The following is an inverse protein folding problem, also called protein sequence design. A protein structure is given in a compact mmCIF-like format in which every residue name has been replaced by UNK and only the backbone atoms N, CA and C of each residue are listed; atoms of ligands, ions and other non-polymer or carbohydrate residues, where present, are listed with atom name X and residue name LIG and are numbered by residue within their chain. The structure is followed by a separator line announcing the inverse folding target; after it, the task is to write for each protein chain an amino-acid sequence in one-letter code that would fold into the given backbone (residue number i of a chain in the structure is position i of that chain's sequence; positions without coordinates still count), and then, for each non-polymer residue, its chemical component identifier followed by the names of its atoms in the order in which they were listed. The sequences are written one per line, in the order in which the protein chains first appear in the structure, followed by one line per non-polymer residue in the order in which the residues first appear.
data_IF_871909647317
#
_entry.id   IF_871909647317
#
_cell.length_a   1.000
_cell.length_b   1.000
_cell.length_c   1.000
_cell.angle_alpha   90.00
_cell.angle_beta   90.00
_cell.angle_gamma   90.00
#
_symmetry.space_group_name_H-M   'P 1'
#
loop_
_entity.id
_entity.type
_entity.pdbx_description
1 polymer ?
#
# COMPACT_ATOMS: atom_id res chain seq x y z
N UNK A 1 43.82 -8.41 -12.98
CA UNK A 1 42.64 -9.33 -13.00
C UNK A 1 41.27 -8.36 -13.63
N UNK A 2 40.06 -9.00 -14.37
CA UNK A 2 38.89 -8.17 -14.70
C UNK A 2 38.43 -8.15 -13.41
N UNK A 3 37.26 -6.97 -13.33
CA UNK A 3 36.64 -6.79 -11.96
C UNK A 3 35.49 -7.78 -12.42
N UNK A 4 34.70 -8.22 -11.28
CA UNK A 4 33.18 -8.92 -11.18
C UNK A 4 32.11 -7.94 -11.74
N UNK A 5 32.03 -6.65 -12.47
CA UNK A 5 31.47 -5.63 -12.95
C UNK A 5 31.76 -6.69 -14.83
N UNK A 6 33.41 -6.34 -15.28
CA UNK A 6 33.22 -7.09 -16.39
C UNK A 6 33.31 -7.96 -16.71
N UNK A 7 33.34 -9.13 -15.80
CA UNK A 7 33.52 -10.73 -16.06
C UNK A 7 31.65 -10.63 -16.16
N UNK A 8 30.89 -9.80 -15.62
CA UNK A 8 29.44 -10.03 -15.70
C UNK A 8 28.67 -9.13 -17.11
N UNK A 9 29.73 -8.13 -17.91
CA UNK A 9 29.23 -7.12 -18.38
C UNK A 9 29.50 -7.78 -19.79
N UNK A 10 30.90 -8.45 -20.28
CA UNK A 10 31.22 -9.30 -21.19
C UNK A 10 31.01 -10.67 -21.25
N UNK A 11 30.30 -11.67 -19.90
CA UNK A 11 29.93 -12.96 -20.07
C UNK A 11 29.03 -13.33 -21.71
N UNK A 12 29.51 -14.25 -22.15
CA UNK A 12 28.56 -14.74 -23.75
C UNK A 12 27.53 -15.50 -23.48
N UNK A 13 27.74 -16.73 -22.46
CA UNK A 13 27.47 -18.09 -21.73
C UNK A 13 26.42 -18.15 -20.19
N UNK A 14 25.53 -18.89 -20.62
CA UNK A 14 24.78 -18.73 -19.65
C UNK A 14 25.40 -19.15 -17.92
N UNK A 15 26.33 -19.89 -17.86
CA UNK A 15 27.40 -20.41 -17.00
C UNK A 15 28.68 -19.55 -16.17
N UNK A 16 29.07 -18.95 -17.51
CA UNK A 16 29.63 -17.91 -17.53
C UNK A 16 29.15 -16.73 -16.65
N UNK A 17 27.69 -16.56 -17.05
CA UNK A 17 27.21 -15.55 -16.59
C UNK A 17 26.59 -15.96 -14.56
N UNK A 18 26.31 -17.09 -14.52
CA UNK A 18 25.88 -17.75 -12.90
C UNK A 18 26.91 -18.16 -12.26
N UNK A 19 28.41 -17.81 -12.52
CA UNK A 19 29.68 -18.06 -11.72
C UNK A 19 30.03 -16.34 -11.53
N UNK A 20 29.74 -15.69 -12.41
CA UNK A 20 29.96 -14.01 -12.28
C UNK A 20 28.70 -13.33 -10.84
N UNK A 21 27.82 -13.98 -11.05
CA UNK A 21 26.31 -13.03 -10.37
C UNK A 21 26.65 -13.49 -9.11
N UNK A 22 27.31 -14.47 -8.27
CA UNK A 22 27.54 -14.28 -6.64
C UNK A 22 28.29 -13.48 -6.27
N UNK A 23 29.76 -12.95 -6.83
CA UNK A 23 30.47 -12.50 -7.15
C UNK A 23 30.43 -10.99 -7.48
N UNK A 24 29.58 -10.64 -7.81
CA UNK A 24 28.94 -9.14 -8.57
C UNK A 24 28.35 -9.06 -7.20
N UNK A 25 27.61 -9.52 -6.61
CA UNK A 25 26.25 -9.19 -6.00
C UNK A 25 27.13 -9.19 -4.22
N UNK A 26 27.81 -10.26 -3.65
CA UNK A 26 28.57 -9.64 -2.97
C UNK A 26 29.74 -8.58 -2.93
N UNK A 27 29.88 -7.64 -4.18
CA UNK A 27 30.66 -6.29 -4.42
C UNK A 27 30.05 -5.54 -4.12
N UNK A 28 28.93 -5.30 -4.96
CA UNK A 28 27.86 -4.71 -4.74
C UNK A 28 27.20 -4.48 -3.43
N UNK A 29 26.85 -5.67 -2.18
CA UNK A 29 26.68 -5.44 -0.94
C UNK A 29 27.85 -5.11 -0.20
N UNK A 30 29.05 -5.36 -0.40
CA UNK A 30 29.82 -5.25 0.85
C UNK A 30 30.88 -4.37 0.56
N UNK A 31 31.16 -3.83 -0.64
CA UNK A 31 31.72 -3.17 -1.63
C UNK A 31 31.38 -2.19 -2.23
N UNK A 32 30.14 -1.47 -1.99
CA UNK A 32 29.54 -0.82 -2.70
C UNK A 32 30.07 0.69 -3.24
N UNK A 33 31.05 1.40 -2.54
CA UNK A 33 32.16 2.21 -3.07
C UNK A 33 32.88 1.84 -4.40
N UNK A 34 33.52 0.85 -4.33
CA UNK A 34 34.21 0.58 -5.49
C UNK A 34 33.49 0.11 -6.33
N UNK A 35 32.84 -0.62 -6.00
CA UNK A 35 31.65 -0.99 -7.07
C UNK A 35 31.26 -0.04 -8.49
N UNK A 36 30.48 1.06 -7.46
CA UNK A 36 29.78 2.43 -7.88
C UNK A 36 31.18 3.28 -8.46
N UNK A 37 32.09 3.55 -7.92
CA UNK A 37 33.59 4.27 -8.70
C UNK A 37 33.89 3.06 -10.32
N UNK A 38 34.21 2.12 -10.12
CA UNK A 38 34.10 1.40 -11.37
C UNK A 38 32.95 1.40 -12.33
N UNK A 39 31.95 1.52 -12.18
CA UNK A 39 30.90 1.40 -13.04
C UNK A 39 31.25 2.69 -13.47
N UNK A 40 31.39 4.02 -12.80
CA UNK A 40 31.75 4.79 -13.96
C UNK A 40 32.98 4.55 -14.92
N UNK A 41 34.24 3.90 -14.55
CA UNK A 41 35.04 4.16 -15.68
C UNK A 41 35.30 2.85 -16.62
N UNK A 42 34.24 1.98 -16.43
CA UNK A 42 33.54 0.95 -17.55
C UNK A 42 33.24 1.49 -19.04
N UNK A 43 34.31 1.84 -19.47
CA UNK A 43 33.74 2.55 -20.82
C UNK A 43 34.42 1.25 -22.10
N UNK A 44 34.69 0.14 -21.54
CA UNK A 44 35.24 -0.87 -22.73
C UNK A 44 34.14 -1.77 -23.54
N UNK A 45 32.91 -1.68 -22.57
CA UNK A 45 31.85 -2.80 -23.14
C UNK A 45 30.67 -1.78 -23.84
N UNK A 46 30.17 -2.34 -24.68
CA UNK A 46 29.75 -1.26 -25.37
C UNK A 46 27.79 -0.81 -24.66
N UNK A 47 27.24 -0.05 -24.78
CA UNK A 47 26.37 0.21 -23.97
C UNK A 47 24.97 -0.30 -23.65
N UNK A 48 24.51 -1.24 -25.13
CA UNK A 48 23.25 -1.65 -24.84
C UNK A 48 23.61 -2.84 -24.42
N UNK A 49 24.59 -3.71 -24.85
CA UNK A 49 25.21 -5.17 -24.05
C UNK A 49 25.12 -4.62 -22.21
N UNK A 50 25.43 -3.86 -21.78
CA UNK A 50 25.65 -3.31 -20.53
C UNK A 50 24.25 -2.89 -19.87
N UNK A 51 23.78 -2.06 -20.60
CA UNK A 51 21.73 -2.08 -20.48
C UNK A 51 21.18 -2.76 -20.14
N UNK A 52 21.60 -4.12 -20.97
CA UNK A 52 20.63 -5.43 -20.97
C UNK A 52 21.29 -5.92 -19.84
N UNK A 53 22.42 -5.62 -19.61
CA UNK A 53 22.95 -6.95 -18.52
C UNK A 53 22.40 -6.53 -17.10
N UNK A 54 22.64 -4.95 -16.79
CA UNK A 54 21.65 -4.24 -15.79
C UNK A 54 20.37 -4.51 -15.52
N UNK A 55 19.35 -4.58 -16.60
CA UNK A 55 18.10 -5.15 -16.63
C UNK A 55 17.76 -6.41 -16.22
N UNK A 56 18.67 -6.93 -16.90
CA UNK A 56 18.44 -8.87 -16.56
C UNK A 56 18.59 -8.86 -14.76
N UNK A 57 20.24 -8.80 -14.51
CA UNK A 57 20.54 -8.19 -12.91
C UNK A 57 19.28 -7.84 -12.03
N UNK A 58 18.73 -6.71 -12.58
CA UNK A 58 17.50 -6.29 -11.38
C UNK A 58 16.22 -7.79 -11.81
N UNK A 59 15.94 -7.85 -12.79
CA UNK A 59 14.76 -8.97 -12.95
C UNK A 59 15.45 -10.51 -12.18
N UNK A 60 16.57 -10.72 -12.41
CA UNK A 60 16.94 -11.94 -11.13
C UNK A 60 16.73 -11.55 -10.05
N UNK A 61 17.19 -10.54 -9.42
CA UNK A 61 17.00 -10.42 -8.01
C UNK A 61 15.60 -10.29 -7.66
N UNK A 62 14.57 -8.80 -8.40
CA UNK A 62 13.26 -9.07 -8.40
C UNK A 62 12.30 -10.04 -8.57
N UNK A 63 12.62 -11.01 -9.42
CA UNK A 63 11.69 -12.47 -9.52
C UNK A 63 12.31 -13.70 -8.31
N UNK A 64 13.55 -13.17 -7.63
CA UNK A 64 14.10 -14.06 -6.71
C UNK A 64 13.49 -13.31 -5.08
N UNK A 65 12.80 -12.17 -4.83
CA UNK A 65 11.71 -11.44 -4.06
C UNK A 65 10.77 -12.20 -4.10
N UNK A 66 9.95 -12.07 -5.56
CA UNK A 66 8.94 -12.74 -5.47
C UNK A 66 8.38 -14.29 -5.70
N UNK A 67 9.46 -14.88 -5.78
CA UNK A 67 9.59 -16.29 -5.51
C UNK A 67 9.40 -16.66 -4.15
N UNK A 68 10.12 -15.84 -3.40
CA UNK A 68 10.01 -15.74 -1.93
C UNK A 68 8.73 -15.34 -0.97
N UNK A 69 8.38 -14.51 -1.72
CA UNK A 69 7.01 -14.25 -1.32
C UNK A 69 5.66 -15.54 -1.46
N UNK A 70 5.79 -15.61 -2.92
CA UNK A 70 5.03 -17.06 -2.44
C UNK A 70 4.85 -17.70 -1.66
N UNK A 71 6.39 -18.27 -1.25
CA UNK A 71 7.06 -19.14 -0.57
C UNK A 71 6.68 -19.10 1.33
N UNK A 72 6.80 -17.93 1.51
CA UNK A 72 6.60 -17.52 2.61
C UNK A 72 5.19 -17.11 3.05
N UNK A 73 4.17 -16.14 2.12
CA UNK A 73 3.24 -15.26 2.74
C UNK A 73 2.06 -16.28 1.77
N UNK A 74 1.15 -17.14 2.97
CA UNK A 74 0.88 -18.17 2.35
C UNK A 74 -0.63 -17.70 1.59
N UNK A 75 -1.26 -18.63 0.98
CA UNK A 75 -2.41 -18.99 0.09
C UNK A 75 -3.14 -17.44 -0.84
N UNK A 76 -2.56 -16.38 -0.25
CA UNK A 76 -3.67 -15.19 -0.88
C UNK A 76 -2.71 -14.02 -1.78
N UNK A 77 -1.68 -14.75 -1.78
CA UNK A 77 -0.91 -13.57 -3.16
C UNK A 77 -1.24 -13.98 -4.69
N UNK A 78 -1.23 -15.36 -5.07
CA UNK A 78 -1.54 -14.88 -6.78
C UNK A 78 -2.62 -14.49 -7.36
N UNK A 79 -3.73 -14.13 -6.58
CA UNK A 79 -5.18 -13.50 -7.06
C UNK A 79 -5.28 -12.33 -8.12
N UNK A 80 -3.69 -12.22 -8.51
CA UNK A 80 -4.08 -10.82 -9.36
C UNK A 80 -3.50 -11.23 -10.62
N UNK A 81 -3.98 -10.71 -11.97
CA UNK A 81 -3.38 -10.86 -13.18
C UNK A 81 -2.18 -10.24 -13.01
N UNK A 82 -1.92 -9.08 -12.19
CA UNK A 82 -0.09 -8.27 -12.31
C UNK A 82 0.83 -8.38 -11.47
N UNK A 83 0.33 -10.11 -10.48
CA UNK A 83 1.12 -10.61 -9.75
C UNK A 83 3.03 -10.92 -10.80
N UNK A 84 2.87 -11.40 -11.43
CA UNK A 84 4.28 -11.98 -12.28
C UNK A 84 4.47 -10.61 -12.67
N UNK A 85 3.75 -9.58 -12.71
CA UNK A 85 4.26 -8.19 -12.99
C UNK A 85 4.75 -7.45 -11.96
N UNK A 86 4.76 -7.73 -10.87
CA UNK A 86 5.00 -6.84 -9.80
C UNK A 86 6.84 -6.71 -9.89
N UNK A 87 7.48 -7.52 -10.35
CA UNK A 87 9.13 -6.83 -10.15
C UNK A 87 9.36 -6.12 -11.34
N UNK A 88 8.62 -6.10 -12.33
CA UNK A 88 8.65 -5.16 -13.62
C UNK A 88 8.25 -3.67 -12.67
N UNK A 89 6.47 -3.78 -12.87
CA UNK A 89 5.74 -2.53 -12.12
C UNK A 89 7.35 -1.60 -10.87
N UNK A 90 7.01 -2.73 -9.73
CA UNK A 90 8.48 -2.59 -8.96
C UNK A 90 9.76 -1.63 -9.35
N UNK A 91 10.18 -2.27 -10.38
CA UNK A 91 11.09 -1.40 -11.14
C UNK A 91 10.80 -0.30 -12.14
N UNK A 92 9.93 0.00 -12.44
CA UNK A 92 9.27 1.29 -13.74
C UNK A 92 9.04 2.14 -12.53
N UNK A 93 8.54 1.78 -11.16
CA UNK A 93 7.91 2.87 -10.48
C UNK A 93 9.31 3.30 -9.82
N UNK A 94 10.00 2.70 -8.97
CA UNK A 94 11.23 3.23 -8.72
C UNK A 94 12.35 3.73 -9.53
N UNK A 95 12.27 3.73 -11.18
CA UNK A 95 13.50 4.08 -11.87
C UNK A 95 12.59 5.34 -12.44
N UNK A 96 11.24 5.60 -12.17
CA UNK A 96 10.58 7.16 -12.48
C UNK A 96 11.17 7.68 -11.08
N UNK A 97 10.48 7.36 -10.17
CA UNK A 97 10.77 8.27 -8.35
C UNK A 97 11.79 8.89 -8.42
N UNK A 98 13.21 7.69 -8.56
CA UNK A 98 14.87 8.26 -8.40
C UNK A 98 15.07 8.98 -9.63
N UNK A 99 14.52 8.73 -10.58
CA UNK A 99 15.01 9.47 -11.87
C UNK A 99 14.36 11.27 -11.50
N UNK A 100 13.03 11.05 -11.09
CA UNK A 100 12.58 12.55 -11.12
C UNK A 100 13.29 13.16 -10.10
N UNK A 101 13.21 12.26 -9.23
CA UNK A 101 14.49 13.01 -8.13
C UNK A 101 15.55 13.56 -8.16
N UNK A 102 16.03 12.85 -8.84
CA UNK A 102 17.78 13.14 -9.19
C UNK A 102 17.53 14.71 -9.93
N UNK A 103 16.80 14.78 -11.14
CA UNK A 103 16.76 15.79 -11.71
C UNK A 103 16.68 17.24 -10.99
N UNK A 104 15.18 16.89 -9.64
CA UNK A 104 14.81 18.00 -8.75
C UNK A 104 15.79 18.02 -8.17
N UNK A 105 16.46 17.41 -7.83
CA UNK A 105 17.75 17.93 -6.62
C UNK A 105 19.05 18.28 -7.18
N UNK A 106 19.32 17.55 -8.28
CA UNK A 106 20.95 17.84 -8.65
C UNK A 106 20.79 18.27 -9.74
N UNK A 107 19.85 18.57 -10.40
CA UNK A 107 19.85 19.27 -11.94
C UNK A 107 19.37 18.40 -13.26
N UNK A 108 18.56 19.17 -14.31
CA UNK A 108 17.92 18.79 -15.01
C UNK A 108 19.02 18.03 -16.39
N UNK A 109 20.08 18.73 -16.27
CA UNK A 109 21.37 18.32 -16.66
C UNK A 109 21.43 17.07 -16.52
N UNK A 110 21.42 16.60 -15.91
CA UNK A 110 21.87 14.91 -15.31
C UNK A 110 21.27 14.29 -16.41
N UNK A 111 22.21 13.04 -16.96
CA UNK A 111 22.16 11.98 -17.20
C UNK A 111 21.57 10.99 -17.13
N UNK A 112 20.60 10.20 -17.76
CA UNK A 112 19.60 9.57 -17.36
C UNK A 112 19.75 7.71 -17.31
N UNK A 113 20.98 7.53 -17.85
CA UNK A 113 21.91 6.11 -18.14
C UNK A 113 22.43 5.75 -16.56
N UNK A 114 22.73 6.58 -16.20
CA UNK A 114 23.49 6.33 -14.91
C UNK A 114 22.96 6.01 -13.97
N UNK A 115 21.57 6.88 -13.73
CA UNK A 115 20.29 6.42 -12.94
C UNK A 115 19.66 5.14 -12.86
N UNK A 116 19.65 4.91 -14.30
CA UNK A 116 19.21 3.03 -14.63
C UNK A 116 20.25 2.40 -14.10
N UNK A 117 21.70 2.25 -14.06
CA UNK A 117 21.98 1.58 -14.08
C UNK A 117 22.51 1.54 -12.06
N UNK A 118 21.99 2.45 -11.50
CA UNK A 118 22.28 2.58 -10.08
C UNK A 118 20.80 1.74 -9.81
N UNK A 119 19.86 1.48 -10.43
CA UNK A 119 18.62 1.17 -9.83
C UNK A 119 18.43 -0.27 -10.25
N UNK A 120 19.49 -0.73 -11.38
CA UNK A 120 19.08 -1.61 -11.44
C UNK A 120 20.20 -2.95 -11.08
N UNK A 121 21.48 -2.53 -10.41
CA UNK A 121 22.18 -3.07 -9.24
C UNK A 121 22.07 -2.97 -7.79
N UNK A 122 20.92 -1.78 -7.43
CA UNK A 122 20.28 -1.71 -6.08
C UNK A 122 19.59 -3.31 -5.54
N UNK A 123 18.68 -3.16 -6.70
CA UNK A 123 18.21 -4.96 -6.75
C UNK A 123 18.95 -5.99 -5.63
N UNK A 124 19.97 -6.26 -5.78
CA UNK A 124 20.72 -6.66 -5.41
C UNK A 124 20.21 -6.74 -3.87
N UNK A 125 19.84 -5.88 -3.53
CA UNK A 125 19.57 -5.76 -1.71
C UNK A 125 18.00 -6.70 -1.37
N UNK A 126 17.38 -6.92 -2.19
CA UNK A 126 16.32 -7.90 -2.38
C UNK A 126 16.69 -9.26 -2.19
N UNK A 127 17.93 -9.51 -2.09
CA UNK A 127 18.18 -11.21 -1.58
C UNK A 127 18.21 -10.86 0.01
N UNK A 128 17.34 -10.27 0.77
CA UNK A 128 17.81 -9.78 1.87
C UNK A 128 16.05 -10.56 2.36
N UNK A 129 15.31 -10.39 1.49
CA UNK A 129 13.33 -11.15 1.55
C UNK A 129 13.70 -12.46 2.24
N UNK A 130 15.13 -13.36 2.19
CA UNK A 130 15.48 -14.45 2.30
C UNK A 130 14.85 -14.47 3.77
N UNK A 131 15.09 -13.56 4.42
CA UNK A 131 15.72 -14.01 6.06
C UNK A 131 13.95 -13.61 6.27
N UNK A 132 13.38 -14.41 7.08
CA UNK A 132 11.63 -14.01 7.56
C UNK A 132 11.96 -12.61 8.81
N UNK A 133 10.34 -12.34 8.67
CA UNK A 133 10.41 -10.84 9.04
C UNK A 133 11.09 -10.38 9.38
N UNK A 134 12.86 -10.48 9.40
CA UNK A 134 13.64 -9.01 9.42
C UNK A 134 13.93 -8.37 8.04
N UNK A 135 14.05 -9.43 7.31
CA UNK A 135 14.44 -9.61 5.84
C UNK A 135 14.02 -8.25 4.90
N UNK A 136 13.17 -7.71 5.23
CA UNK A 136 12.07 -6.92 4.42
C UNK A 136 12.21 -5.42 4.82
N UNK A 137 13.08 -5.24 6.06
CA UNK A 137 13.39 -3.80 6.95
C UNK A 137 15.37 -3.54 6.39
N UNK A 138 15.52 -5.04 6.59
CA UNK A 138 17.33 -4.82 6.43
C UNK A 138 17.17 -4.47 4.24
N UNK A 139 16.71 -5.37 4.03
CA UNK A 139 16.51 -5.16 2.17
C UNK A 139 16.06 -3.55 1.70
N UNK A 140 14.94 -2.91 2.63
CA UNK A 140 15.08 -1.32 2.34
C UNK A 140 15.97 -0.68 2.75
N UNK A 141 16.30 -0.81 4.17
CA UNK A 141 17.69 0.04 4.56
C UNK A 141 19.03 0.34 3.50
N UNK A 142 19.40 -1.43 2.68
CA UNK A 142 20.04 -1.31 2.52
C UNK A 142 19.92 -0.81 1.02
N UNK A 143 18.87 -1.55 0.32
CA UNK A 143 18.69 -0.89 -1.30
C UNK A 143 18.35 0.56 -1.26
N UNK A 144 18.43 1.23 0.42
CA UNK A 144 18.47 3.15 0.16
C UNK A 144 19.65 3.06 0.24
N UNK A 145 20.54 2.67 0.54
CA UNK A 145 21.96 3.11 0.90
C UNK A 145 22.79 2.87 -0.36
N UNK A 146 22.78 1.57 -0.74
CA UNK A 146 23.13 1.01 -2.17
C UNK A 146 22.51 2.45 -3.34
N UNK A 147 21.26 2.75 -3.12
CA UNK A 147 20.74 3.73 -3.81
C UNK A 147 22.01 5.04 -3.98
N UNK A 148 22.00 5.84 -2.41
CA UNK A 148 22.88 6.73 -1.88
C UNK A 148 24.14 6.39 -2.26
N UNK A 149 24.74 5.33 -2.08
CA UNK A 149 25.77 5.75 -2.45
C UNK A 149 26.98 5.64 -3.86
N UNK A 150 24.96 4.84 -4.51
CA UNK A 150 25.26 5.03 -6.23
C UNK A 150 25.25 6.19 -6.76
N UNK A 151 24.38 6.98 -6.27
CA UNK A 151 24.09 8.64 -6.64
C UNK A 151 25.52 9.50 -6.37
N UNK A 152 26.06 8.89 -5.27
CA UNK A 152 27.37 9.93 -4.67
C UNK A 152 28.13 9.64 -5.99
N UNK A 153 28.37 8.21 -5.87
CA UNK A 153 29.95 7.93 -6.76
C UNK A 153 29.93 8.50 -8.14
N UNK A 154 28.74 8.26 -8.65
CA UNK A 154 28.11 8.55 -10.29
C UNK A 154 28.14 9.78 -10.36
N UNK A 155 27.51 10.58 -9.34
CA UNK A 155 27.42 11.94 -10.28
C UNK A 155 28.45 13.07 -9.32
N UNK A 156 29.25 12.77 -8.73
CA UNK A 156 30.64 12.83 -7.78
C UNK A 156 29.56 14.06 -6.79
N UNK A 157 28.60 13.49 -6.63
CA UNK A 157 27.83 14.41 -5.37
C UNK A 157 27.82 14.71 -3.93
N UNK A 158 27.63 15.55 -3.33
CA UNK A 158 27.81 15.36 -1.87
C UNK A 158 27.00 14.28 -0.93
N UNK A 159 27.05 13.68 -0.05
CA UNK A 159 26.31 12.29 0.28
C UNK A 159 24.80 12.78 0.87
N UNK A 160 24.86 14.40 1.33
CA UNK A 160 23.49 14.75 1.75
C UNK A 160 22.74 15.14 0.55
N UNK A 161 23.56 15.10 -0.71
CA UNK A 161 22.39 15.67 -1.88
C UNK A 161 22.05 14.23 -2.71
N UNK A 162 22.76 13.44 -2.45
CA UNK A 162 22.65 11.58 -2.59
C UNK A 162 21.48 11.43 -1.84
N UNK A 163 21.52 11.12 -0.69
CA UNK A 163 20.62 10.58 -0.17
C UNK A 163 19.31 11.38 0.04
N UNK A 164 19.05 12.59 -0.40
CA UNK A 164 18.05 13.13 -0.38
C UNK A 164 17.55 13.11 -1.85
N UNK A 165 18.10 13.37 -2.65
CA UNK A 165 18.14 12.89 -4.01
C UNK A 165 17.65 11.21 -4.65
N UNK A 166 17.47 9.94 -3.79
CA UNK A 166 17.82 8.78 -4.15
C UNK A 166 16.86 8.15 -3.11
N UNK A 167 16.91 8.86 -1.42
CA UNK A 167 16.05 7.81 -0.58
C UNK A 167 14.80 8.92 0.02
N UNK A 168 14.88 9.96 0.37
CA UNK A 168 14.10 10.74 0.97
C UNK A 168 12.97 11.48 -0.19
N UNK A 169 13.07 12.49 -1.04
CA UNK A 169 12.77 12.69 -2.20
C UNK A 169 11.78 11.34 -2.86
N UNK A 170 12.26 10.03 -3.18
CA UNK A 170 11.22 9.48 -4.15
C UNK A 170 10.02 8.86 -2.76
N UNK A 171 10.43 8.91 -1.84
CA UNK A 171 9.55 8.34 -0.42
C UNK A 171 8.95 9.71 -0.19
N UNK A 172 8.78 10.67 -0.30
CA UNK A 172 7.57 11.78 -0.37
C UNK A 172 7.28 12.12 -1.44
N UNK A 173 7.80 11.36 -2.85
CA UNK A 173 7.06 11.84 -3.64
C UNK A 173 6.07 10.53 -3.93
N UNK A 174 6.83 9.13 -3.57
CA UNK A 174 5.48 8.39 -3.19
C UNK A 174 4.44 8.21 -2.36
N UNK A 175 5.09 9.26 -1.03
CA UNK A 175 3.45 9.50 0.32
C UNK A 175 2.74 10.24 -0.63
N UNK A 176 3.09 11.39 -1.23
CA UNK A 176 2.33 12.40 -2.31
C UNK A 176 1.22 11.80 -2.93
N UNK A 177 2.01 10.58 -4.32
CA UNK A 177 1.44 9.71 -4.97
C UNK A 177 0.00 8.92 -4.08
N UNK A 178 0.10 8.58 -2.85
CA UNK A 178 -0.83 7.71 -1.97
C UNK A 178 -1.79 8.32 -1.47
N UNK A 179 -1.20 9.52 -1.21
CA UNK A 179 -2.39 10.84 -0.79
C UNK A 179 -3.21 11.55 -1.39
N UNK A 180 -2.45 11.74 -2.72
CA UNK A 180 -3.35 12.03 -4.08
C UNK A 180 -4.33 11.08 -4.90
N UNK A 181 -3.95 9.86 -4.79
CA UNK A 181 -4.52 8.80 -5.38
C UNK A 181 -5.92 7.86 -4.61
N UNK A 182 -5.79 8.29 -3.31
CA UNK A 182 -6.43 7.89 -2.46
C UNK A 182 -7.54 7.52 -2.68
N UNK A 183 -8.71 7.68 -3.03
CA UNK A 183 -10.09 7.56 -3.85
C UNK A 183 -9.64 6.84 -5.24
N UNK A 184 -9.04 7.29 -6.20
CA UNK A 184 -8.67 7.07 -7.38
C UNK A 184 -8.22 5.36 -7.37
N UNK A 185 -7.08 5.63 -6.86
CA UNK A 185 -6.17 4.08 -6.15
C UNK A 185 -7.14 3.28 -5.46
N UNK A 186 -7.75 3.54 -4.82
CA UNK A 186 -9.07 2.46 -3.97
C UNK A 186 -9.96 1.88 -4.74
N UNK A 187 -10.49 2.84 -5.92
CA UNK A 187 -11.37 1.96 -6.86
C UNK A 187 -10.40 1.41 -7.75
N UNK A 188 -9.24 1.52 -7.87
CA UNK A 188 -8.67 0.91 -9.21
C UNK A 188 -8.01 -0.68 -8.18
N UNK A 189 -7.84 -0.55 -6.97
CA UNK A 189 -7.32 -1.46 -6.04
C UNK A 189 -8.50 -2.10 -5.89
N UNK A 190 -9.62 -1.94 -5.80
CA UNK A 190 -10.89 -2.81 -5.76
C UNK A 190 -11.24 -3.08 -6.72
N UNK A 191 -11.07 -2.49 -8.30
CA UNK A 191 -11.30 -3.49 -9.61
C UNK A 191 -10.34 -4.38 -9.65
N UNK A 192 -8.96 -3.90 -9.04
CA UNK A 192 -7.68 -4.92 -9.72
C UNK A 192 -7.59 -6.30 -8.82
N UNK A 193 -7.92 -5.77 -7.63
CA UNK A 193 -8.01 -6.90 -6.38
C UNK A 193 -9.61 -7.29 -5.23
N UNK A 194 -9.77 -8.13 -6.01
CA UNK A 194 -11.27 -8.28 -5.56
C UNK A 194 -11.61 -8.68 -3.90
N UNK A 195 -10.36 -9.40 -3.48
CA UNK A 195 -9.88 -9.75 -1.95
C UNK A 195 -9.73 -8.45 -1.21
N UNK A 196 -9.44 -7.27 -1.44
CA UNK A 196 -9.40 -6.10 -1.03
C UNK A 196 -10.62 -5.21 -0.73
N UNK A 197 -11.59 -5.82 -1.95
CA UNK A 197 -12.73 -5.05 -1.92
C UNK A 197 -13.59 -5.83 -0.95
N UNK A 198 -13.12 -7.33 -0.73
CA UNK A 198 -14.33 -7.51 0.17
C UNK A 198 -13.89 -7.31 1.74
N UNK A 199 -12.36 -6.92 1.72
CA UNK A 199 -12.39 -6.53 2.91
C UNK A 199 -12.63 -5.21 3.88
N UNK A 200 -12.67 -4.60 2.51
CA UNK A 200 -12.82 -3.14 2.62
C UNK A 200 -14.61 -2.97 2.83
N UNK A 201 -15.76 -4.07 2.20
CA UNK A 201 -16.79 -4.39 2.21
C UNK A 201 -17.04 -4.91 3.79
N UNK A 202 -16.35 -5.98 4.30
CA UNK A 202 -16.31 -5.95 6.02
C UNK A 202 -16.40 -5.36 6.85
N UNK A 203 -15.21 -4.40 6.45
CA UNK A 203 -14.78 -3.28 7.42
C UNK A 203 -15.92 -2.52 7.34
N UNK A 204 -16.46 -1.94 6.16
CA UNK A 204 -17.83 -0.69 6.37
C UNK A 204 -19.45 -1.48 6.86
N UNK A 205 -19.02 -2.80 6.59
CA UNK A 205 -20.33 -3.45 7.60
C UNK A 205 -19.82 -3.16 9.11
N UNK A 206 -18.63 -3.16 9.39
CA UNK A 206 -18.44 -3.55 11.26
C UNK A 206 -18.12 -1.89 10.99
N UNK A 207 -17.84 -1.13 10.49
CA UNK A 207 -18.43 0.46 10.82
C UNK A 207 -19.69 1.05 10.94
N UNK A 208 -20.71 0.41 9.95
CA UNK A 208 -21.76 0.90 10.13
C UNK A 208 -22.53 0.16 11.10
N UNK A 209 -22.42 -1.04 11.91
CA UNK A 209 -22.70 -1.61 12.88
C UNK A 209 -22.27 -0.16 14.19
N UNK A 210 -21.14 -0.05 14.36
CA UNK A 210 -20.99 1.18 14.94
C UNK A 210 -21.00 1.96 14.85
N UNK A 211 -21.28 2.61 14.12
CA UNK A 211 -21.90 4.25 13.75
C UNK A 211 -23.40 4.09 14.16
N UNK A 212 -24.03 2.83 13.62
CA UNK A 212 -25.69 3.20 14.13
C UNK A 212 -25.88 2.76 15.65
N UNK A 213 -24.85 2.03 16.16
CA UNK A 213 -24.77 1.85 18.42
C UNK A 213 -24.36 3.55 18.62
N UNK A 214 -23.47 3.67 17.63
CA UNK A 214 -23.34 5.36 18.48
C UNK A 214 -24.47 6.15 18.08
N UNK A 215 -24.62 6.54 17.19
CA UNK A 215 -26.47 7.33 16.94
C UNK A 215 -27.24 6.61 18.07
N UNK A 216 -27.63 5.10 17.81
CA UNK A 216 -28.74 4.99 19.10
C UNK A 216 -28.73 5.24 20.40
N UNK A 217 -27.02 5.40 20.90
CA UNK A 217 -26.87 5.75 22.53
C UNK A 217 -26.80 7.58 22.40
N UNK A 218 -25.92 7.99 21.47
CA UNK A 218 -26.54 9.28 21.60
C UNK A 218 -28.13 10.20 21.40
N UNK A 219 -28.96 9.31 20.92
CA UNK A 219 -30.10 9.93 20.67
C UNK A 219 -31.00 9.63 22.20
N UNK A 220 -30.49 8.24 22.89
CA UNK A 220 -30.81 8.00 24.31
C UNK A 220 -30.27 8.89 24.79
N UNK A 221 -29.20 9.43 24.58
CA UNK A 221 -28.47 10.76 25.75
C UNK A 221 -29.43 11.95 25.19
N UNK A 222 -29.24 12.44 24.49
CA UNK A 222 -30.53 13.41 24.01
C UNK A 222 -31.61 13.73 24.41
N UNK A 223 -32.48 12.12 24.30
CA UNK A 223 -33.42 12.26 25.22
C UNK A 223 -33.65 12.19 26.31
N UNK A 224 -32.67 11.78 27.16
CA UNK A 224 -32.35 12.03 28.58
C UNK A 224 -32.18 13.15 29.11
N UNK A 225 -31.39 14.37 28.25
CA UNK A 225 -31.27 15.40 28.51
C UNK A 225 -32.48 16.60 28.34
N UNK A 226 -33.54 16.17 26.96
CA UNK A 226 -34.01 16.51 26.81
C UNK A 226 -35.55 16.68 26.77
N UNK A 227 -36.14 15.69 27.17
CA UNK A 227 -37.41 14.63 27.38
C UNK A 227 -37.80 14.21 25.65
N UNK A 228 -36.95 14.37 24.99
CA UNK A 228 -37.51 13.94 23.24
C UNK A 228 -36.80 13.49 22.76
N UNK A 229 -37.21 12.62 21.95
CA UNK A 229 -35.86 12.08 20.88
C UNK A 229 -35.64 13.43 19.70
N UNK A 230 -34.39 13.62 19.31
CA UNK A 230 -33.96 14.08 18.25
C UNK A 230 -34.77 14.13 16.64
N UNK A 231 -35.30 15.47 16.23
CA UNK A 231 -36.08 15.45 14.63
C UNK A 231 -34.95 15.16 13.88
N UNK A 232 -33.89 15.18 13.59
CA UNK A 232 -32.81 14.82 12.76
C UNK A 232 -31.08 14.82 13.26
N UNK A 233 -30.79 13.55 12.36
CA UNK A 233 -29.35 13.63 12.83
C UNK A 233 -28.00 14.51 13.34
N UNK A 234 -28.52 15.76 12.18
CA UNK A 234 -27.81 17.05 13.06
C UNK A 234 -27.61 17.78 13.97
N UNK A 235 -29.14 17.09 15.17
CA UNK A 235 -29.18 17.32 16.08
C UNK A 235 -28.30 16.88 17.03
N UNK A 236 -27.82 15.57 17.02
CA UNK A 236 -27.20 14.34 17.60
C UNK A 236 -25.37 15.19 17.37
N UNK A 237 -24.68 16.07 17.17
CA UNK A 237 -23.55 16.70 16.71
C UNK A 237 -22.84 16.72 18.18
N UNK A 238 -23.43 17.37 18.90
CA UNK A 238 -22.90 17.20 20.30
C UNK A 238 -22.67 16.08 20.62
N UNK A 239 -23.61 15.20 20.39
CA UNK A 239 -23.57 14.29 21.09
C UNK A 239 -22.87 12.55 20.92
N UNK A 240 -22.48 12.78 19.74
CA UNK A 240 -21.91 12.08 18.24
C UNK A 240 -19.98 12.29 18.37
N UNK A 241 -19.55 11.40 18.17
CA UNK A 241 -17.98 11.55 18.23
C UNK A 241 -18.01 12.42 16.66
N UNK A 242 -16.49 13.06 16.79
CA UNK A 242 -16.61 14.11 15.19
C UNK A 242 -16.43 13.04 14.06
N UNK A 243 -16.00 11.80 13.94
CA UNK A 243 -15.71 11.13 12.90
C UNK A 243 -17.31 10.72 12.69
N UNK A 244 -17.80 10.27 13.45
CA UNK A 244 -19.96 9.94 13.02
C UNK A 244 -20.13 11.17 12.77
N UNK A 245 -20.35 12.23 13.18
CA UNK A 245 -21.37 13.00 12.91
C UNK A 245 -20.38 13.64 11.46
N UNK A 246 -19.64 13.95 11.36
CA UNK A 246 -19.09 14.37 9.88
C UNK A 246 -19.89 12.93 8.41
N UNK A 247 -19.82 11.73 9.03
CA UNK A 247 -19.61 10.76 7.89
C UNK A 247 -20.85 10.62 7.50
N UNK A 248 -21.68 10.40 8.68
CA UNK A 248 -23.22 10.62 8.79
C UNK A 248 -24.05 11.81 7.66
N UNK A 249 -23.50 12.75 7.81
CA UNK A 249 -23.58 13.81 7.16
C UNK A 249 -23.09 14.28 6.11
N UNK A 250 -21.94 13.32 5.48
CA UNK A 250 -21.56 13.49 4.35
C UNK A 250 -22.18 13.39 3.41
N UNK A 251 -22.77 13.87 2.04
CA UNK A 251 -23.53 13.50 0.89
C UNK A 251 -23.01 13.05 -0.14
N UNK A 252 -21.54 12.49 0.05
CA UNK A 252 -20.63 11.89 -0.57
C UNK A 252 -20.43 10.22 -0.32
N UNK A 253 -21.22 9.78 0.83
CA UNK A 253 -21.63 8.29 1.14
C UNK A 253 -19.62 7.44 1.23
N UNK A 254 -18.81 8.46 1.73
CA UNK A 254 -17.61 7.91 1.81
C UNK A 254 -17.49 6.18 2.79
N UNK A 255 -18.27 6.25 3.47
CA UNK A 255 -17.80 4.83 4.27
C UNK A 255 -18.46 3.46 3.95
N UNK A 256 -19.29 3.84 2.75
CA UNK A 256 -20.42 2.75 2.09
C UNK A 256 -21.99 2.84 2.40
N UNK A 257 -22.07 4.06 3.33
CA UNK A 257 -23.30 3.47 4.07
C UNK A 257 -24.16 4.52 4.39
N UNK A 258 -25.59 4.88 3.51
CA UNK A 258 -26.62 6.17 4.20
C UNK A 258 -27.29 5.77 5.54
N UNK A 259 -27.62 6.61 6.12
CA UNK A 259 -28.18 6.55 7.47
C UNK A 259 -29.09 7.52 7.55
N UNK A 260 -30.71 6.79 7.32
CA UNK A 260 -31.71 7.26 7.69
C UNK A 260 -32.45 7.19 9.13
N UNK A 261 -32.66 8.49 9.83
CA UNK A 261 -33.15 8.58 10.91
C UNK A 261 -34.59 9.15 10.98
N UNK A 262 -35.84 8.24 11.36
CA UNK A 262 -37.13 9.19 11.19
C UNK A 262 -37.66 8.85 12.90
N UNK A 263 -37.42 10.58 13.34
CA UNK A 263 -38.49 10.25 14.89
C UNK A 263 -39.98 9.97 14.19
N UNK A 264 -40.77 8.70 14.88
CA UNK A 264 -41.93 8.65 14.60
C UNK A 264 -43.10 9.83 15.59
N UNK A 265 -42.33 9.86 16.80
CA UNK A 265 -43.09 10.65 17.81
C UNK A 265 -42.07 11.33 18.53
N UNK A 266 -42.38 11.90 20.18
CA UNK A 266 -41.37 12.18 20.73
C UNK A 266 -40.38 11.30 21.94
N UNK A 267 -41.42 9.83 22.26
CA UNK A 267 -41.28 8.66 22.26
C UNK A 267 -40.36 7.71 21.98
N UNK A 268 -40.56 7.32 20.52
CA UNK A 268 -40.17 6.46 19.85
C UNK A 268 -39.02 7.45 17.99
N UNK A 269 -38.56 6.17 17.95
CA UNK A 269 -36.89 7.08 16.64
C UNK A 269 -37.04 4.90 15.87
N UNK A 270 -36.60 5.51 14.52
CA UNK A 270 -35.91 4.48 14.03
C UNK A 270 -34.99 4.87 12.91
N UNK A 271 -33.78 4.28 12.86
CA UNK A 271 -32.55 4.53 12.29
C UNK A 271 -32.15 2.79 11.56
N UNK A 272 -32.44 3.22 10.23
CA UNK A 272 -31.60 2.55 9.44
C UNK A 272 -30.48 2.70 8.83
N UNK A 273 -29.47 1.90 8.46
CA UNK A 273 -28.04 2.08 7.82
C UNK A 273 -28.24 0.55 6.54
N UNK A 274 -28.13 1.65 5.48
CA UNK A 274 -28.19 0.37 4.12
C UNK A 274 -26.93 1.21 3.50
N UNK A 275 -26.26 -0.25 2.82
CA UNK A 275 -25.14 0.22 1.48
C UNK A 275 -25.78 0.88 0.39
N UNK A 276 -24.79 1.87 0.37
CA UNK A 276 -24.90 3.09 -0.95
C UNK A 276 -25.33 2.21 -1.93
N UNK A 277 -24.59 0.69 -2.31
CA UNK A 277 -24.68 -0.29 -3.66
C UNK A 277 -24.66 -1.59 -2.98
N UNK A 278 -25.68 -2.80 -2.87
CA UNK A 278 -25.27 -3.55 -2.36
C UNK A 278 -24.64 -4.42 -2.74
N UNK A 279 -23.84 -5.35 -1.78
CA UNK A 279 -22.47 -6.35 -2.04
C UNK A 279 -21.54 -5.92 -3.01
N UNK A 280 -21.46 -4.24 -2.82
CA UNK A 280 -20.50 -3.38 -2.87
C UNK A 280 -19.89 -2.47 -2.22
N UNK A 281 -20.47 -1.59 -1.32
CA UNK A 281 -20.75 -0.76 -0.17
C UNK A 281 -20.54 -1.35 1.14
N UNK A 282 -21.35 -2.50 1.25
CA UNK A 282 -22.09 -3.25 2.29
C UNK A 282 -22.68 -4.34 2.03
N UNK A 283 -23.34 -5.30 2.69
CA UNK A 283 -23.78 -6.73 3.09
C UNK A 283 -25.01 -6.69 3.38
N UNK A 284 -25.27 -5.77 4.78
CA UNK A 284 -26.12 -5.44 5.97
C UNK A 284 -26.97 -4.49 5.54
N UNK A 285 -28.49 -4.72 5.74
CA UNK A 285 -28.97 -3.76 6.06
C UNK A 285 -29.12 -3.65 7.96
N UNK A 286 -28.77 -2.37 8.29
CA UNK A 286 -28.86 -2.75 10.21
C UNK A 286 -30.58 -1.79 10.47
N UNK A 287 -30.94 -1.91 11.44
CA UNK A 287 -32.19 -1.08 11.91
C UNK A 287 -31.87 -0.72 13.73
N UNK A 288 -31.89 0.16 13.64
CA UNK A 288 -32.25 0.39 15.55
C UNK A 288 -33.51 1.04 15.67
N UNK A 289 -33.68 1.08 17.06
CA UNK A 289 -34.81 1.70 17.61
C UNK A 289 -34.79 2.23 19.07
N UNK A 290 -35.78 3.02 19.59
CA UNK A 290 -36.03 3.18 21.28
C UNK A 290 -35.12 1.94 22.49
N UNK A 291 -35.68 0.87 21.24
CA UNK A 291 -34.41 -0.32 22.78
C UNK A 291 -33.28 -0.31 22.62
N UNK A 292 -32.64 0.45 21.92
CA UNK A 292 -31.30 0.44 22.31
C UNK A 292 -30.36 -0.86 21.69
N UNK A 293 -31.25 -1.51 21.18
CA UNK A 293 -30.53 -2.90 20.00
C UNK A 293 -30.32 -2.66 18.86
N UNK A 294 -29.38 -3.28 18.06
CA UNK A 294 -29.35 -3.18 16.84
C UNK A 294 -29.48 -4.26 16.34
N UNK A 295 -30.49 -4.42 15.01
CA UNK A 295 -31.13 -5.26 14.53
C UNK A 295 -30.49 -5.19 13.15
N UNK A 296 -30.57 -6.39 12.16
CA UNK A 296 -30.17 -6.62 10.99
C UNK A 296 -31.92 -6.46 9.89
N UNK A 297 -32.32 -5.96 9.07
CA UNK A 297 -33.43 -5.67 8.62
C UNK A 297 -34.50 -4.65 8.92
N UNK A 298 -34.92 -5.20 9.94
CA UNK A 298 -36.07 -5.09 10.77
C UNK A 298 -36.32 -4.91 12.32
N UNK A 299 -37.04 -4.48 12.91
CA UNK A 299 -37.38 -4.39 14.17
C UNK A 299 -37.44 -6.21 15.04
N UNK A 300 -37.69 -7.19 14.03
CA UNK A 300 -38.05 -8.31 14.59
C UNK A 300 -36.83 -8.91 14.09
N UNK A 301 -35.34 -8.41 13.50
CA UNK A 301 -34.64 -8.78 12.48
C UNK A 301 -33.59 -9.37 13.93
N UNK A 302 -32.47 -10.33 13.56
CA UNK A 302 -31.64 -10.63 14.16
C UNK A 302 -31.03 -9.78 15.03
N UNK A 303 -30.66 -9.78 16.42
CA UNK A 303 -29.93 -8.43 16.80
C UNK A 303 -28.86 -9.17 17.47
N UNK A 304 -27.61 -8.05 16.99
CA UNK A 304 -26.31 -7.96 17.45
C UNK A 304 -25.88 -7.26 18.42
N UNK A 305 -25.47 -8.27 19.36
CA UNK A 305 -25.27 -7.66 20.59
C UNK A 305 -24.17 -7.42 20.91
N UNK A 306 -22.79 -7.54 20.40
CA UNK A 306 -21.39 -7.39 20.45
C UNK A 306 -21.02 -7.03 18.83
N UNK A 307 -19.40 -6.80 18.79
CA UNK A 307 -18.72 -6.67 17.74
C UNK A 307 -17.97 -8.23 17.57
N UNK A 308 -18.22 -9.00 18.63
CA UNK A 308 -18.13 -10.54 18.50
C UNK A 308 -18.98 -11.14 17.53
N UNK A 309 -20.23 -10.79 17.93
CA UNK A 309 -21.41 -11.22 16.77
C UNK A 309 -21.44 -10.43 15.13
N UNK A 310 -20.77 -9.13 15.30
CA UNK A 310 -20.62 -8.50 13.90
C UNK A 310 -19.24 -9.75 13.47
N UNK A 311 -18.48 -9.88 13.96
CA UNK A 311 -17.26 -10.78 13.17
C UNK A 311 -17.47 -11.67 12.97
N UNK A 312 -18.63 -12.58 13.58
CA UNK A 312 -19.13 -13.96 13.33
C UNK A 312 -19.91 -13.63 12.06
N UNK A 313 -20.70 -13.01 11.67
CA UNK A 313 -21.68 -12.56 10.72
C UNK A 313 -21.15 -12.10 9.35
N UNK A 314 -19.97 -11.21 9.74
CA UNK A 314 -18.63 -10.89 8.49
C UNK A 314 -17.69 -12.21 8.23
N UNK A 315 -17.47 -13.29 8.90
CA UNK A 315 -16.62 -13.95 8.62
C UNK A 315 -17.38 -15.53 7.99
N UNK A 316 -18.57 -15.20 8.11
CA UNK A 316 -19.73 -15.91 7.41
C UNK A 316 -19.51 -17.53 8.38
N UNK A 317 -19.61 -17.24 9.67
CA UNK A 317 -19.82 -18.18 10.79
C UNK A 317 -21.61 -18.74 10.35
N UNK A 318 -21.66 -20.09 9.94
CA UNK A 318 -23.24 -20.86 9.71
C UNK A 318 -23.37 -20.85 11.11
N UNK A 319 -24.84 -20.41 10.61
CA UNK A 319 -26.11 -21.12 11.51
C UNK A 319 -26.51 -22.46 10.98
#
# INVERSE_FOLDING_TARGET
MPTPLYIWEESSDTLSFMKALPRLAFNILFKPVVFFKELTLSGTVDTKKRLYRAALFAFVFGYLKLFIDISFLSGNVPDSALFLLRPVISFVVTLALVTTSIKLILGFDKLLLPVFLVVCYRSVAEIFYCIPVFGPVFAGVWGAALLAVGVKEVYYSPIAKAVLASAIMPFIMLLFVFLSFGPAANRIVAAMYPEAQKQIVKLNDVNAYLYVSSITVGAQAYKKDLGFYPSHLGALKKYLGSAVSEDVTNPDNATGYVYDYTRADDGHFTLFARPFKESYSGRFVFYADETGLVRLNTSKGEVIRSLKDMERLVMGGAT
#
